data_IF_027606606895
#
_entry.id   IF_027606606895
#
_cell.length_a   1.000
_cell.length_b   1.000
_cell.length_c   1.000
_cell.angle_alpha   90.00
_cell.angle_beta   90.00
_cell.angle_gamma   90.00
#
_symmetry.space_group_name_H-M   'P 1'
#
loop_
_entity.id
_entity.type
_entity.pdbx_description
1 polymer ?
#
# COMPACT_ATOMS: atom_id res chain seq x y z
N UNK A 1 26.86 -0.66 -33.83
CA UNK A 1 26.20 -0.81 -33.07
C UNK A 1 24.56 -0.53 -32.42
N UNK A 2 23.89 -1.48 -32.11
CA UNK A 2 22.39 -0.88 -32.44
C UNK A 2 21.83 0.05 -31.48
N UNK A 3 20.91 0.79 -32.34
CA UNK A 3 20.09 1.42 -31.26
C UNK A 3 19.06 0.62 -30.20
N UNK A 4 19.29 -0.82 -30.63
CA UNK A 4 18.20 -1.83 -29.87
C UNK A 4 18.88 -2.42 -28.25
N UNK A 5 20.66 -2.17 -28.55
CA UNK A 5 21.17 -2.43 -27.36
C UNK A 5 21.48 -0.89 -26.53
N UNK A 6 21.09 0.34 -26.58
CA UNK A 6 21.26 1.28 -26.03
C UNK A 6 20.00 1.48 -25.43
N UNK A 7 19.13 1.20 -26.18
CA UNK A 7 17.28 1.12 -25.54
C UNK A 7 17.30 -0.17 -24.57
N UNK A 8 17.63 -1.61 -25.12
CA UNK A 8 17.53 -2.27 -23.78
C UNK A 8 18.33 -1.89 -22.37
N UNK A 9 19.97 -1.36 -22.54
CA UNK A 9 20.30 -0.58 -21.32
C UNK A 9 19.71 0.20 -20.46
N UNK A 10 18.90 1.12 -21.07
CA UNK A 10 18.54 2.01 -20.98
C UNK A 10 17.08 1.51 -19.69
N UNK A 11 16.28 0.62 -20.60
CA UNK A 11 14.85 -0.15 -19.86
C UNK A 11 15.82 -0.72 -18.40
N UNK A 12 17.09 -1.53 -18.34
CA UNK A 12 17.25 -2.49 -17.98
C UNK A 12 17.87 -1.73 -16.19
N UNK A 13 18.43 -0.39 -16.67
CA UNK A 13 18.54 0.39 -15.44
C UNK A 13 17.52 1.12 -15.01
N UNK A 14 16.38 1.33 -15.60
CA UNK A 14 14.61 1.54 -15.16
C UNK A 14 14.19 0.59 -14.23
N UNK A 15 14.30 -0.03 -15.18
CA UNK A 15 13.64 -1.64 -13.82
C UNK A 15 14.44 -1.66 -12.84
N UNK A 16 15.54 -1.82 -12.57
CA UNK A 16 16.12 -1.96 -11.49
C UNK A 16 16.36 -0.65 -10.39
N UNK A 17 15.99 0.52 -10.56
CA UNK A 17 15.78 1.85 -10.29
C UNK A 17 13.94 2.12 -9.65
N UNK A 18 13.12 1.12 -10.35
CA UNK A 18 11.91 0.83 -10.15
C UNK A 18 11.81 0.15 -8.85
N UNK A 19 12.85 -0.82 -8.86
CA UNK A 19 12.67 -2.24 -7.89
C UNK A 19 13.36 -1.84 -6.46
N UNK A 20 14.33 -0.72 -6.88
CA UNK A 20 14.93 0.01 -5.42
C UNK A 20 13.75 1.71 -5.02
N UNK A 21 12.98 1.66 -5.51
CA UNK A 21 11.77 2.75 -5.32
C UNK A 21 10.70 1.43 -4.65
N UNK A 22 10.03 0.84 -5.12
CA UNK A 22 9.31 -0.24 -4.25
C UNK A 22 9.49 -0.34 -3.08
N UNK A 23 10.62 -0.59 -2.28
CA UNK A 23 10.25 -0.98 -0.73
C UNK A 23 10.30 0.46 -0.33
N UNK A 24 10.15 1.65 -0.76
CA UNK A 24 9.81 3.34 -0.04
C UNK A 24 8.71 3.41 -0.60
N UNK A 25 8.12 2.48 -0.89
CA UNK A 25 6.61 2.55 -1.17
C UNK A 25 5.72 1.59 -0.26
N UNK A 26 6.31 0.68 0.82
CA UNK A 26 6.46 -0.24 1.65
C UNK A 26 6.15 1.02 2.56
N UNK A 27 6.82 2.27 2.76
CA UNK A 27 6.80 3.30 3.90
C UNK A 27 5.63 4.13 4.17
N UNK A 28 5.20 3.91 2.73
CA UNK A 28 3.43 4.95 2.94
C UNK A 28 2.48 4.03 3.57
N UNK A 29 2.50 3.37 3.90
CA UNK A 29 1.80 2.19 5.36
C UNK A 29 1.97 2.70 6.55
N UNK A 30 3.05 3.69 6.85
CA UNK A 30 2.99 4.48 8.05
C UNK A 30 1.98 5.27 8.07
N UNK A 31 1.46 5.79 6.70
CA UNK A 31 0.22 6.56 7.05
C UNK A 31 -1.09 6.10 6.93
N UNK A 32 -1.30 5.23 6.57
CA UNK A 32 -2.34 3.85 7.20
C UNK A 32 -2.34 3.27 8.77
N UNK A 33 -1.62 3.38 9.13
CA UNK A 33 -1.19 3.17 10.42
C UNK A 33 -1.65 3.92 11.29
N UNK A 34 -1.27 5.50 10.95
CA UNK A 34 -1.33 6.53 11.23
C UNK A 34 -2.98 7.05 11.63
N UNK A 35 -3.78 7.00 10.46
CA UNK A 35 -4.98 6.83 10.05
C UNK A 35 -5.50 6.44 11.19
N UNK A 36 -5.26 4.96 10.80
CA UNK A 36 -5.73 3.63 11.70
C UNK A 36 -5.62 3.88 13.04
N UNK A 37 -4.71 4.82 13.65
CA UNK A 37 -4.77 4.79 15.01
C UNK A 37 -5.42 6.50 15.91
N UNK A 38 -5.44 7.34 15.01
CA UNK A 38 -5.97 8.20 15.11
C UNK A 38 -7.74 8.33 14.99
N UNK A 39 -8.06 7.33 14.04
CA UNK A 39 -9.62 7.30 13.51
C UNK A 39 -10.47 6.49 14.67
N UNK A 40 -10.01 5.98 15.26
CA UNK A 40 -10.96 5.45 16.84
C UNK A 40 -11.30 6.61 17.63
N UNK A 41 -10.59 7.60 17.63
CA UNK A 41 -10.26 8.97 18.69
C UNK A 41 -11.39 9.66 18.46
N UNK A 42 -10.96 10.09 16.51
CA UNK A 42 -12.30 11.26 15.82
C UNK A 42 -13.63 10.58 15.47
N UNK A 43 -13.95 9.17 15.24
CA UNK A 43 -14.83 8.52 14.47
C UNK A 43 -16.07 8.68 15.34
N UNK A 44 -15.90 8.57 16.52
CA UNK A 44 -17.19 9.01 17.09
C UNK A 44 -17.72 10.47 17.13
N UNK A 45 -17.00 11.17 16.98
CA UNK A 45 -17.64 12.37 17.19
C UNK A 45 -17.80 13.03 15.77
N UNK A 46 -17.75 12.16 14.61
CA UNK A 46 -18.49 12.64 13.29
C UNK A 46 -20.03 12.26 13.02
N UNK A 47 -20.63 13.76 12.89
CA UNK A 47 -22.17 13.76 12.88
C UNK A 47 -22.46 12.67 12.02
N UNK A 48 -23.31 11.74 12.27
CA UNK A 48 -24.49 10.71 11.59
C UNK A 48 -25.57 11.72 10.83
N UNK A 49 -26.44 11.25 10.44
CA UNK A 49 -27.38 11.68 9.93
C UNK A 49 -28.85 11.84 10.90
N UNK A 50 -28.00 11.36 12.31
CA UNK A 50 -29.16 11.16 13.22
C UNK A 50 -28.60 11.17 14.78
N UNK A 51 -27.68 11.89 14.48
CA UNK A 51 -26.93 12.55 15.76
C UNK A 51 -25.07 12.09 15.96
N UNK A 52 -24.40 12.54 16.88
CA UNK A 52 -22.89 11.74 17.14
C UNK A 52 -23.29 10.54 17.58
N UNK A 53 -22.25 9.83 17.17
CA UNK A 53 -22.01 8.62 17.67
C UNK A 53 -21.75 8.37 19.13
N UNK A 54 -21.11 9.30 19.56
CA UNK A 54 -21.02 9.26 20.98
C UNK A 54 -21.79 9.61 21.77
N UNK A 55 -23.30 10.37 21.31
CA UNK A 55 -24.40 10.38 21.52
C UNK A 55 -25.10 9.58 21.79
N UNK A 56 -24.96 8.10 21.11
CA UNK A 56 -26.11 7.11 21.04
C UNK A 56 -25.71 6.18 21.51
N UNK A 57 -24.30 5.78 21.74
CA UNK A 57 -23.93 4.46 22.36
C UNK A 57 -22.58 5.02 23.32
N UNK A 58 -22.51 5.95 23.99
CA UNK A 58 -21.26 6.34 24.74
C UNK A 58 -20.05 6.23 23.60
N UNK A 59 -18.99 7.09 24.42
CA UNK A 59 -18.18 7.23 23.88
C UNK A 59 -16.89 5.72 24.07
N UNK A 60 -16.96 5.31 24.82
CA UNK A 60 -16.43 3.69 25.35
C UNK A 60 -16.73 2.72 24.53
N UNK A 61 -18.21 2.70 23.76
CA UNK A 61 -18.78 1.63 23.06
C UNK A 61 -18.32 1.88 21.55
N UNK A 62 -18.43 3.26 21.51
CA UNK A 62 -18.30 3.80 20.02
C UNK A 62 -16.87 3.33 19.55
N UNK A 63 -15.49 3.95 20.37
CA UNK A 63 -14.19 3.58 20.50
C UNK A 63 -13.95 2.11 20.05
N UNK A 64 -14.74 1.44 20.92
CA UNK A 64 -14.45 -0.02 20.70
C UNK A 64 -14.71 -0.52 19.08
N UNK A 65 -16.31 -0.12 18.91
CA UNK A 65 -16.28 -0.58 17.59
C UNK A 65 -15.38 -0.20 16.19
N UNK A 66 -15.08 1.22 16.80
CA UNK A 66 -14.14 2.00 15.70
C UNK A 66 -12.72 0.42 15.79
N UNK A 67 -11.76 0.45 16.99
CA UNK A 67 -11.24 -0.22 17.10
C UNK A 67 -11.18 -1.42 16.33
N UNK A 68 -12.29 -2.34 16.73
CA UNK A 68 -12.80 -3.60 15.76
C UNK A 68 -12.74 -3.77 14.71
N UNK A 69 -13.36 -2.64 13.83
CA UNK A 69 -13.48 -2.28 11.74
C UNK A 69 -12.05 -2.30 12.05
N UNK A 70 -11.11 -1.41 12.62
CA UNK A 70 -10.06 -1.35 12.35
C UNK A 70 -8.87 -2.36 12.56
N UNK A 71 -9.21 -3.44 13.17
CA UNK A 71 -8.18 -4.62 13.65
C UNK A 71 -8.74 -5.22 12.31
N UNK A 72 -9.46 -5.08 11.64
CA UNK A 72 -9.84 -6.31 10.15
C UNK A 72 -9.57 -4.95 9.04
N UNK A 73 -9.81 -3.92 9.21
CA UNK A 73 -9.67 -3.44 7.80
C UNK A 73 -7.97 -3.08 7.70
N UNK A 74 -6.98 -2.82 8.83
CA UNK A 74 -5.35 -2.54 8.69
C UNK A 74 -5.35 -3.54 8.15
N UNK A 75 -5.03 -4.91 8.53
CA UNK A 75 -4.22 -6.26 8.11
C UNK A 75 -4.84 -6.46 6.71
N UNK A 76 -5.83 -6.29 6.27
CA UNK A 76 -6.52 -6.38 5.25
C UNK A 76 -5.69 -5.57 3.93
N UNK A 77 -5.67 -3.60 4.11
CA UNK A 77 -5.38 -3.28 3.36
C UNK A 77 -3.91 -3.15 3.07
N UNK A 78 -3.60 -3.77 4.36
CA UNK A 78 -1.77 -3.86 4.06
C UNK A 78 -1.71 -5.13 3.21
N UNK A 79 -2.27 -6.27 3.28
CA UNK A 79 -1.91 -7.56 2.92
C UNK A 79 -2.15 -7.21 1.02
N UNK A 80 -3.48 -6.32 0.79
CA UNK A 80 -3.53 -6.13 -0.60
C UNK A 80 -2.27 -4.73 -0.97
N UNK A 81 -2.03 -3.88 -0.10
CA UNK A 81 -0.79 -3.55 -0.73
C UNK A 81 0.51 -4.29 -0.52
N UNK A 82 0.79 -5.00 0.36
CA UNK A 82 2.09 -5.96 0.14
C UNK A 82 1.96 -7.03 -1.47
N UNK A 83 0.74 -7.80 -1.20
CA UNK A 83 0.66 -8.51 -2.47
C UNK A 83 0.92 -7.60 -3.92
N UNK A 84 0.13 -6.44 -3.99
CA UNK A 84 0.24 -5.74 -5.02
C UNK A 84 1.70 -5.39 -5.41
N UNK A 85 2.10 -5.16 -4.29
CA UNK A 85 4.28 -4.43 -4.46
C UNK A 85 4.68 -6.25 -4.86
N UNK A 86 4.29 -7.06 -4.52
CA UNK A 86 5.22 -8.74 -4.75
C UNK A 86 4.92 -8.82 -5.95
N UNK A 87 3.46 -8.86 -6.54
CA UNK A 87 3.39 -9.20 -8.32
C UNK A 87 3.76 -7.94 -8.84
N UNK A 88 4.09 -6.68 -8.66
CA UNK A 88 4.60 -5.49 -9.38
C UNK A 88 6.30 -6.11 -9.75
N UNK A 89 7.21 -6.43 -8.14
CA UNK A 89 8.10 -6.99 -8.20
C UNK A 89 8.20 -8.62 -9.41
N UNK A 90 7.91 -9.26 -9.45
CA UNK A 90 7.35 -10.52 -10.18
C UNK A 90 7.84 -9.99 -11.50
N UNK A 91 6.57 -9.38 -11.59
CA UNK A 91 6.81 -9.10 -13.11
C UNK A 91 7.94 -8.32 -13.52
N UNK A 92 8.43 -7.46 -13.06
CA UNK A 92 10.12 -6.79 -13.33
C UNK A 92 10.89 -7.84 -13.67
N UNK A 93 11.01 -8.42 -12.40
CA UNK A 93 11.90 -9.78 -12.55
C UNK A 93 11.67 -10.71 -13.77
N UNK A 94 10.56 -10.86 -14.17
CA UNK A 94 10.43 -11.52 -15.02
C UNK A 94 10.69 -11.00 -16.42
N UNK A 95 10.63 -9.84 -16.71
CA UNK A 95 10.43 -9.37 -17.63
C UNK A 95 12.63 -8.82 -18.33
N UNK A 96 12.54 -8.45 -16.88
CA UNK A 96 14.23 -8.14 -16.80
C UNK A 96 14.96 -9.89 -17.17
N UNK A 97 14.71 -11.01 -16.77
CA UNK A 97 14.90 -12.14 -17.28
C UNK A 97 14.66 -12.34 -18.75
N UNK A 98 13.29 -11.73 -19.06
CA UNK A 98 13.41 -12.41 -20.71
C UNK A 98 14.64 -11.33 -21.57
N UNK A 99 14.44 -9.90 -21.52
CA UNK A 99 15.26 -9.40 -21.21
C UNK A 99 16.83 -9.62 -22.07
N UNK A 100 17.37 -10.65 -20.71
CA UNK A 100 18.64 -11.15 -20.46
C UNK A 100 18.54 -12.17 -21.52
N UNK A 101 17.82 -12.80 -21.83
CA UNK A 101 17.69 -14.21 -22.55
C UNK A 101 17.47 -13.49 -23.89
N UNK A 102 17.10 -12.73 -24.34
CA UNK A 102 17.10 -12.04 -25.97
C UNK A 102 18.43 -11.38 -25.77
N UNK A 103 19.45 -11.02 -25.22
CA UNK A 103 20.75 -10.15 -25.71
C UNK A 103 21.21 -11.70 -25.76
N UNK A 104 21.39 -12.96 -24.89
CA UNK A 104 21.77 -13.89 -25.39
C UNK A 104 22.09 -14.87 -26.66
#
# INVERSE_FOLDING_TARGET
>A
MNEFDINSGNKEKELEDQLKKLPKEKWKIWRLIAVGIITPFVGPYIPLRKGMLIDRMGYRDSVLMFFLILLIAIPMACYMHFQKINNQIFDIECELENLKQQKK
#
